data_IF_359921233737
#
_entry.id   IF_359921233737
#
_cell.length_a   1.000
_cell.length_b   1.000
_cell.length_c   1.000
_cell.angle_alpha   90.00
_cell.angle_beta   90.00
_cell.angle_gamma   90.00
#
_symmetry.space_group_name_H-M   'P 1'
#
loop_
_entity.id
_entity.type
_entity.pdbx_description
1 polymer ?
#
# COMPACT_ATOMS: atom_id res chain seq x y z
N UNK A 1 -8.27 -14.69 -10.06
CA UNK A 1 -8.41 -13.29 -9.95
C UNK A 1 -7.26 -12.25 -10.52
N UNK A 2 -7.56 -11.29 -11.11
CA UNK A 2 -7.30 -10.26 -11.75
C UNK A 2 -5.51 -9.77 -11.29
N UNK A 3 -5.83 -9.16 -10.28
CA UNK A 3 -4.87 -8.79 -9.32
C UNK A 3 -3.59 -9.55 -8.69
N UNK A 4 -4.17 -11.08 -8.29
CA UNK A 4 -2.89 -12.20 -7.73
C UNK A 4 -1.78 -12.32 -9.58
N UNK A 5 -3.07 -12.58 -10.46
CA UNK A 5 -2.32 -12.49 -12.06
C UNK A 5 -0.82 -11.93 -11.72
N UNK A 6 -1.42 -10.43 -11.62
CA UNK A 6 -0.59 -9.46 -12.06
C UNK A 6 0.58 -9.62 -11.53
N UNK A 7 0.38 -9.64 -9.96
CA UNK A 7 1.31 -9.80 -8.80
C UNK A 7 2.08 -10.93 -9.47
N UNK A 8 1.80 -12.09 -9.73
CA UNK A 8 2.68 -13.61 -10.16
C UNK A 8 3.18 -13.24 -11.47
N UNK A 9 2.60 -12.15 -12.32
CA UNK A 9 2.77 -11.70 -13.38
C UNK A 9 4.52 -10.85 -13.41
N UNK A 10 4.56 -10.00 -12.38
CA UNK A 10 5.43 -8.59 -11.51
C UNK A 10 6.70 -9.88 -10.84
N UNK A 11 6.36 -10.84 -10.43
CA UNK A 11 7.26 -11.80 -10.02
C UNK A 11 8.12 -12.75 -10.70
N UNK A 12 7.78 -12.46 -12.12
CA UNK A 12 8.48 -13.39 -13.22
C UNK A 12 10.07 -12.86 -13.23
N UNK A 13 9.73 -11.57 -12.90
CA UNK A 13 11.36 -10.91 -13.09
C UNK A 13 11.99 -10.66 -11.81
N UNK A 14 11.70 -9.93 -10.72
CA UNK A 14 12.22 -10.48 -9.40
C UNK A 14 11.34 -9.99 -8.52
N UNK A 15 11.45 -10.56 -7.27
CA UNK A 15 10.11 -10.32 -6.10
C UNK A 15 10.49 -8.60 -6.02
N UNK A 16 8.85 -8.11 -6.23
CA UNK A 16 8.31 -6.29 -5.87
C UNK A 16 8.01 -6.67 -4.39
N UNK A 17 7.56 -5.30 -4.11
CA UNK A 17 7.38 -4.63 -3.15
C UNK A 17 5.78 -4.00 -3.62
N UNK A 18 4.83 -4.86 -3.33
CA UNK A 18 3.49 -4.43 -3.53
C UNK A 18 2.94 -3.91 -2.16
N UNK A 19 1.88 -2.34 -2.04
CA UNK A 19 1.15 -1.94 -1.34
C UNK A 19 -0.12 -2.25 -1.90
N UNK A 20 -1.08 -2.64 -0.85
CA UNK A 20 -2.26 -3.36 -0.49
C UNK A 20 -3.28 -2.25 -0.10
N UNK A 21 -3.72 -1.57 -0.06
CA UNK A 21 -4.45 -0.59 0.62
C UNK A 21 -5.58 -1.16 1.32
N UNK A 22 -6.90 -1.64 0.53
CA UNK A 22 -7.99 -2.00 0.96
C UNK A 22 -7.62 -2.99 2.17
N UNK A 23 -6.81 -3.31 2.75
CA UNK A 23 -6.57 -4.48 4.32
C UNK A 23 -7.89 -4.57 4.59
N UNK A 24 -9.00 -3.87 4.97
CA UNK A 24 -10.18 -4.53 5.67
C UNK A 24 -11.09 -5.66 4.65
N UNK A 25 -10.49 -5.59 2.93
CA UNK A 25 -11.34 -6.67 2.21
C UNK A 25 -10.64 -8.11 2.43
N UNK A 26 -11.81 -9.07 2.74
CA UNK A 26 -11.27 -10.52 2.84
C UNK A 26 -10.68 -10.81 2.14
N UNK A 27 -11.29 -10.70 0.76
CA UNK A 27 -10.55 -11.13 -0.31
C UNK A 27 -8.97 -10.87 -0.50
N UNK A 28 -8.38 -9.63 -0.03
CA UNK A 28 -7.58 -9.25 -0.16
C UNK A 28 -6.77 -9.90 0.61
N UNK A 29 -7.04 -10.18 1.82
CA UNK A 29 -6.27 -10.62 2.82
C UNK A 29 -6.08 -12.23 2.55
N UNK A 30 -7.10 -12.41 1.84
CA UNK A 30 -7.14 -14.27 1.16
C UNK A 30 -6.10 -14.41 0.26
N UNK A 31 -5.93 -13.28 -0.69
CA UNK A 31 -5.15 -13.12 -1.87
C UNK A 31 -3.40 -12.88 -0.98
N UNK A 32 -3.03 -12.14 0.11
CA UNK A 32 -2.21 -11.94 1.02
C UNK A 32 -1.46 -13.38 1.58
N UNK A 33 -2.37 -13.66 1.90
CA UNK A 33 -2.01 -15.66 2.26
C UNK A 33 -1.58 -16.29 1.64
N UNK A 34 -2.25 -16.44 0.27
CA UNK A 34 -1.14 -17.34 -0.84
C UNK A 34 0.01 -16.18 -1.50
N UNK A 35 0.17 -15.24 -1.24
CA UNK A 35 1.41 -14.25 -1.68
C UNK A 35 2.28 -14.83 -0.80
N UNK A 36 1.88 -14.63 0.66
CA UNK A 36 3.12 -14.33 1.66
C UNK A 36 3.51 -16.51 1.54
N UNK A 37 2.59 -17.17 1.11
CA UNK A 37 3.00 -19.14 1.28
C UNK A 37 3.71 -18.70 -0.02
N UNK A 38 3.56 -18.47 -1.28
CA UNK A 38 4.42 -18.52 -2.37
C UNK A 38 5.64 -18.13 -2.93
N UNK A 39 5.91 -16.98 -1.52
CA UNK A 39 6.84 -16.10 -1.70
C UNK A 39 7.21 -15.17 -2.68
N UNK A 40 5.91 -15.18 -3.93
CA UNK A 40 6.43 -14.08 -5.14
C UNK A 40 6.37 -12.51 -5.31
N UNK A 41 6.51 -12.25 -3.63
CA UNK A 41 5.99 -10.87 -3.58
C UNK A 41 6.46 -10.36 -1.91
N UNK A 42 6.79 -8.83 -1.72
CA UNK A 42 6.78 -8.44 -0.52
C UNK A 42 5.63 -7.61 -0.05
N UNK A 43 4.76 -7.72 0.54
CA UNK A 43 3.40 -6.94 0.69
C UNK A 43 3.67 -6.01 2.15
N UNK A 44 2.77 -4.99 1.76
CA UNK A 44 2.94 -3.63 2.60
C UNK A 44 0.85 -3.75 2.45
N UNK A 45 0.52 -3.82 4.01
CA UNK A 45 -0.93 -3.80 4.26
C UNK A 45 -0.98 -2.43 5.08
N UNK A 46 -1.63 -1.39 4.57
CA UNK A 46 -2.19 -0.03 5.35
C UNK A 46 -3.40 -0.14 6.57
N UNK A 47 -3.32 0.00 7.28
CA UNK A 47 -4.91 -0.23 8.23
C UNK A 47 -4.03 -0.12 9.72
N UNK A 48 -5.25 0.09 10.29
CA UNK A 48 -4.62 -1.12 11.76
C UNK A 48 -4.41 -2.41 12.16
N UNK A 49 -3.51 -2.40 12.57
CA UNK A 49 -2.51 -3.49 12.53
C UNK A 49 -3.48 -4.57 13.50
N UNK A 50 -3.72 -4.16 14.35
CA UNK A 50 -5.08 -5.16 15.44
C UNK A 50 -6.32 -5.45 14.95
N UNK A 51 -7.05 -4.75 13.93
CA UNK A 51 -7.96 -4.98 13.48
C UNK A 51 -7.73 -5.68 11.88
N UNK A 52 -6.46 -5.65 11.18
CA UNK A 52 -6.55 -6.74 10.11
C UNK A 52 -5.83 -8.23 10.96
N UNK A 53 -4.89 -8.20 11.73
CA UNK A 53 -4.58 -9.03 12.49
C UNK A 53 -6.17 -9.93 13.49
N UNK A 54 -6.78 -9.35 13.55
CA UNK A 54 -8.00 -9.85 14.08
C UNK A 54 -8.74 -10.82 12.87
N UNK A 55 -8.99 -9.75 11.75
CA UNK A 55 -10.29 -10.51 10.65
C UNK A 55 -8.91 -11.57 10.20
N UNK A 56 -7.60 -11.69 10.10
CA UNK A 56 -6.87 -12.60 9.45
C UNK A 56 -7.19 -13.60 10.23
N UNK A 57 -7.17 -13.44 11.92
CA UNK A 57 -6.94 -14.91 12.24
C UNK A 57 -8.55 -15.06 12.48
N UNK A 58 -9.25 -14.40 12.78
CA UNK A 58 -11.04 -14.90 12.50
C UNK A 58 -11.37 -15.97 11.31
N UNK A 59 -10.21 -15.73 10.01
CA UNK A 59 -10.80 -16.42 8.60
C UNK A 59 -9.34 -17.74 8.81
N UNK A 60 -8.79 -17.68 9.71
CA UNK A 60 -7.68 -18.47 9.38
C UNK A 60 -6.19 -18.38 8.35
N UNK A 61 -6.47 -17.12 8.37
CA UNK A 61 -5.47 -16.72 7.32
C UNK A 61 -4.26 -16.35 7.56
N UNK A 62 -2.60 -16.42 6.95
CA UNK A 62 -1.95 -16.09 7.47
C UNK A 62 -1.23 -15.07 6.78
N UNK A 63 -0.96 -14.00 7.51
CA UNK A 63 0.01 -12.94 6.64
C UNK A 63 1.19 -12.49 7.24
N UNK A 64 1.47 -13.25 8.42
CA UNK A 64 2.78 -13.41 8.62
C UNK A 64 4.00 -12.34 7.67
N UNK A 65 4.56 -12.48 7.71
CA UNK A 65 6.28 -11.51 7.06
C UNK A 65 5.29 -10.16 6.29
N UNK A 66 4.07 -9.73 6.45
CA UNK A 66 3.84 -8.77 5.90
C UNK A 66 3.84 -7.73 6.53
N UNK A 67 4.22 -6.02 6.52
CA UNK A 67 4.49 -5.38 6.99
C UNK A 67 3.29 -4.78 6.94
N UNK A 68 2.96 -3.81 8.05
CA UNK A 68 1.63 -3.05 8.59
C UNK A 68 1.67 -1.86 8.55
N UNK A 69 1.41 -0.82 7.71
CA UNK A 69 1.37 1.05 8.28
C UNK A 69 0.31 1.45 8.75
N UNK A 70 -0.27 1.82 9.66
CA UNK A 70 -1.44 2.44 10.13
C UNK A 70 -1.40 4.21 9.90
N UNK A 71 -1.82 4.52 8.81
CA UNK A 71 -2.04 6.05 8.51
C UNK A 71 -1.43 6.83 9.90
N UNK A 72 -2.31 6.74 11.01
CA UNK A 72 -2.23 7.69 12.37
C UNK A 72 -0.99 7.02 13.04
N UNK A 73 -0.43 6.45 12.65
CA UNK A 73 1.14 6.05 13.37
C UNK A 73 1.92 5.75 12.85
N UNK A 74 2.60 6.33 11.55
CA UNK A 74 3.34 6.43 10.37
C UNK A 74 4.61 6.95 11.06
N UNK A 75 5.64 6.58 11.42
CA UNK A 75 7.02 7.15 11.67
C UNK A 75 7.20 8.01 10.11
N UNK A 76 7.10 7.99 9.24
CA UNK A 76 7.57 8.56 7.68
C UNK A 76 6.63 9.92 7.86
N UNK A 77 5.41 9.94 8.48
CA UNK A 77 4.37 10.74 8.16
C UNK A 77 4.98 12.11 7.56
N UNK A 78 5.41 12.52 8.61
CA UNK A 78 6.15 14.40 8.38
C UNK A 78 6.73 14.30 6.87
N UNK A 79 7.62 13.08 6.98
CA UNK A 79 8.38 12.98 5.48
C UNK A 79 7.72 12.88 4.51
N UNK A 80 6.45 12.42 4.53
CA UNK A 80 5.92 11.97 3.65
C UNK A 80 5.02 13.35 2.63
N UNK A 81 4.27 13.57 4.21
CA UNK A 81 3.73 14.65 4.19
C UNK A 81 4.72 16.53 3.47
N UNK A 82 5.39 16.56 3.68
CA UNK A 82 6.26 17.19 2.92
C UNK A 82 6.49 17.12 1.62
N UNK A 83 6.88 15.55 1.67
CA UNK A 83 7.26 15.27 -0.08
C UNK A 83 5.75 15.83 -0.59
N UNK A 84 4.65 15.29 -0.32
CA UNK A 84 3.29 15.47 -0.85
C UNK A 84 2.75 16.79 -1.08
N UNK A 85 3.37 18.01 -0.31
CA UNK A 85 3.45 19.53 -0.30
C UNK A 85 4.33 19.93 -1.23
N UNK A 86 5.77 19.57 -1.19
CA UNK A 86 6.58 19.95 -2.24
C UNK A 86 5.85 19.55 -3.70
N UNK A 87 5.15 18.06 -4.26
CA UNK A 87 4.79 18.22 -5.51
C UNK A 87 3.87 19.24 -5.93
N UNK A 88 2.95 19.56 -4.33
CA UNK A 88 1.55 20.01 -5.10
C UNK A 88 1.16 21.66 -4.27
N UNK A 89 2.50 22.22 -3.64
CA UNK A 89 2.02 23.27 -3.63
C UNK A 89 1.99 24.72 -4.46
N UNK A 90 2.32 24.27 -5.81
CA UNK A 90 1.74 24.82 -7.08
C UNK A 90 0.22 25.39 -7.41
N UNK A 91 -0.28 23.75 -7.05
CA UNK A 91 -1.63 23.72 -6.98
C UNK A 91 -2.33 24.34 -5.87
N UNK A 92 -1.74 24.81 -4.64
CA UNK A 92 -2.88 25.35 -3.40
C UNK A 92 -2.70 24.38 -2.14
N UNK A 93 -1.65 23.47 -1.85
CA UNK A 93 -1.53 22.37 -1.39
C UNK A 93 -0.97 22.99 0.48
N UNK A 94 -1.66 22.83 0.79
CA UNK A 94 -0.43 23.50 2.32
C UNK A 94 -0.21 22.06 2.93
N UNK A 95 0.95 22.13 3.94
CA UNK A 95 1.22 21.28 5.19
C UNK A 95 0.19 20.70 5.85
N UNK A 96 -0.61 21.08 6.15
CA UNK A 96 -1.77 20.93 6.72
C UNK A 96 -2.66 19.65 6.02
N UNK A 97 -3.02 20.07 4.95
CA UNK A 97 -3.61 19.50 4.01
C UNK A 97 -3.35 17.93 3.52
N UNK A 98 -1.85 18.42 3.31
CA UNK A 98 -1.52 16.86 2.92
C UNK A 98 -1.10 16.04 3.55
N UNK A 99 -1.06 16.12 5.16
CA UNK A 99 -1.29 15.32 6.63
C UNK A 99 -2.48 15.01 6.38
N UNK A 100 -3.52 15.42 6.28
CA UNK A 100 -5.16 15.99 6.27
C UNK A 100 -5.03 14.05 4.71
N UNK A 101 -4.57 14.06 3.85
CA UNK A 101 -4.62 13.51 2.97
C UNK A 101 -3.80 12.11 3.01
N UNK A 102 -2.76 12.36 3.38
CA UNK A 102 -1.99 10.86 3.89
C UNK A 102 -2.62 10.26 4.86
N UNK A 103 -3.83 10.68 5.47
CA UNK A 103 -4.99 9.51 6.82
C UNK A 103 -5.84 8.59 5.51
N UNK A 104 -5.65 9.29 4.51
CA UNK A 104 -6.68 8.31 3.56
C UNK A 104 -5.62 7.13 3.06
N UNK A 105 -5.78 5.78 2.63
CA UNK A 105 -5.12 5.00 2.08
C UNK A 105 -4.96 4.52 1.06
N UNK A 106 -5.24 5.34 0.22
CA UNK A 106 -4.93 5.22 -1.26
C UNK A 106 -3.77 6.33 -0.89
N UNK A 107 -4.15 7.62 -0.81
CA UNK A 107 -3.41 8.99 -1.30
C UNK A 107 -2.40 8.32 -0.16
N UNK A 108 -1.32 7.48 1.05
CA UNK A 108 -0.63 7.11 1.40
C UNK A 108 0.36 5.95 0.90
N UNK A 109 -0.63 5.08 0.01
CA UNK A 109 0.31 3.63 -0.69
C UNK A 109 0.68 4.69 -1.87
N UNK A 110 0.18 5.37 -2.55
CA UNK A 110 0.45 6.41 -3.53
C UNK A 110 1.71 6.94 -3.11
N UNK A 111 1.89 7.48 -2.34
CA UNK A 111 3.17 8.00 -1.39
C UNK A 111 4.28 7.30 -1.52
N UNK A 112 3.92 6.05 -0.99
CA UNK A 112 4.68 5.50 -0.39
C UNK A 112 5.74 4.92 -1.78
N UNK A 113 4.39 4.19 -2.73
CA UNK A 113 5.36 3.69 -4.21
C UNK A 113 5.91 5.12 -4.65
N UNK A 114 5.45 6.19 -4.81
CA UNK A 114 6.44 7.36 -5.13
C UNK A 114 7.77 7.63 -4.50
N UNK A 115 7.84 7.82 -3.21
CA UNK A 115 9.04 7.66 -2.61
C UNK A 115 9.88 6.66 -2.55
N UNK A 116 9.30 5.79 -3.37
CA UNK A 116 10.38 4.45 -3.74
C UNK A 116 10.60 3.65 -2.73
N UNK A 117 9.88 3.32 -1.91
CA UNK A 117 9.64 2.46 -0.89
C UNK A 117 8.97 1.42 -0.65
N UNK A 118 8.20 1.40 -2.17
CA UNK A 118 7.70 0.27 -2.63
C UNK A 118 7.89 0.33 -4.37
N UNK A 119 7.18 -0.77 -4.88
CA UNK A 119 7.15 -1.07 -6.19
C UNK A 119 6.25 -0.80 -7.07
N UNK A 120 4.98 -0.79 -6.46
CA UNK A 120 3.22 -0.69 -6.83
C UNK A 120 2.09 -0.50 -5.96
N UNK A 121 1.05 -0.66 -6.38
CA UNK A 121 0.00 -0.58 -5.39
C UNK A 121 -0.57 -1.03 -6.66
N UNK A 122 -1.24 -2.16 -5.71
CA UNK A 122 -2.68 -2.51 -7.03
C UNK A 122 -4.01 -2.54 -5.59
N UNK A 123 -4.93 -2.02 -6.02
CA UNK A 123 -6.47 -1.81 -4.98
C UNK A 123 -7.48 -2.67 -6.01
N UNK A 124 -8.88 -2.75 -5.54
CA UNK A 124 -9.82 -3.84 -6.65
C UNK A 124 -9.89 -3.37 -7.66
N UNK A 125 -9.64 -1.94 -8.08
CA UNK A 125 -10.00 -1.10 -9.11
C UNK A 125 -8.78 -0.77 -9.73
N UNK A 126 -7.71 -0.73 -9.48
CA UNK A 126 -6.52 -0.14 -10.09
C UNK A 126 -5.62 -0.67 -9.35
N UNK A 127 -4.50 -0.56 -10.50
CA UNK A 127 -2.96 -0.76 -9.92
C UNK A 127 -1.82 0.54 -10.70
N UNK A 128 -1.39 0.98 -9.74
CA UNK A 128 -0.12 1.73 -10.02
C UNK A 128 1.46 1.37 -9.66
N UNK A 129 1.97 1.97 -10.82
CA UNK A 129 3.28 1.71 -10.24
C UNK A 129 3.86 2.94 -9.98
N UNK A 130 5.40 2.73 -9.80
CA UNK A 130 6.08 4.26 -9.85
C UNK A 130 5.94 5.06 -10.37
N UNK A 131 6.29 4.84 -12.12
CA UNK A 131 5.52 5.73 -13.10
C UNK A 131 4.50 6.01 -13.12
N UNK A 132 3.21 5.65 -13.16
CA UNK A 132 1.70 6.08 -12.91
C UNK A 132 1.53 7.00 -11.72
N UNK A 133 2.42 6.43 -10.60
CA UNK A 133 1.92 7.56 -9.61
C UNK A 133 2.68 8.82 -9.77
N UNK A 134 3.91 8.98 -10.44
CA UNK A 134 3.95 10.29 -10.73
C UNK A 134 3.05 11.14 -11.27
N UNK A 135 2.44 10.23 -12.77
CA UNK A 135 0.89 10.57 -13.40
C UNK A 135 0.09 11.49 -12.64
N UNK A 136 -0.61 10.79 -11.33
CA UNK A 136 -1.43 10.75 -10.51
C UNK A 136 -1.57 11.86 -9.39
N UNK A 137 -0.01 11.57 -8.87
CA UNK A 137 0.01 13.39 -8.50
C UNK A 137 0.47 14.17 -8.65
#
# INVERSE_FOLDING_TARGET
>A
MSFINEIKQRAKEQIKTIVLPESNDIRVLKAVDTIVKEKFANIILIGNETEIEKVANQNGLDIRGTKIINPHNFEKHNEYANALFELRKAKGMTIEKAKELLLNEIYLGMMIVKQGDADGLVSGAVSYTHLRAHETL
#
